data_IF_085451454658
#
_entry.id   IF_085451454658
#
_cell.length_a   1.000
_cell.length_b   1.000
_cell.length_c   1.000
_cell.angle_alpha   90.00
_cell.angle_beta   90.00
_cell.angle_gamma   90.00
#
_symmetry.space_group_name_H-M   'P 1'
#
loop_
_entity.id
_entity.type
_entity.pdbx_description
1 polymer ?
#
# COMPACT_ATOMS: atom_id res chain seq x y z
N UNK A 1 -15.30 -12.45 17.82
CA UNK A 1 -14.99 -11.49 16.76
C UNK A 1 -15.93 -12.17 15.54
N UNK A 2 -17.26 -10.95 15.14
CA UNK A 2 -17.72 -11.28 13.72
C UNK A 2 -16.49 -11.45 12.62
N UNK A 3 -16.56 -12.56 11.53
CA UNK A 3 -16.31 -12.20 10.44
C UNK A 3 -16.20 -11.50 9.42
N UNK A 4 -14.98 -11.20 9.35
CA UNK A 4 -15.01 -9.68 8.14
C UNK A 4 -15.03 -10.24 6.93
N UNK A 5 -15.69 -9.94 5.99
CA UNK A 5 -16.62 -10.09 4.83
C UNK A 5 -15.02 -10.17 3.99
N UNK A 6 -14.80 -11.11 3.07
CA UNK A 6 -13.38 -11.22 2.57
C UNK A 6 -14.05 -10.33 1.00
N UNK A 7 -14.01 -9.01 1.41
CA UNK A 7 -14.11 -8.20 0.19
C UNK A 7 -12.87 -7.11 -0.61
N UNK A 8 -12.35 -7.62 -1.85
CA UNK A 8 -12.80 -8.12 -2.87
C UNK A 8 -12.38 -9.64 -2.56
N UNK A 9 -12.97 -10.43 -3.28
CA UNK A 9 -12.54 -11.54 -2.93
C UNK A 9 -11.14 -12.12 -3.70
N UNK A 10 -10.39 -13.00 -3.25
CA UNK A 10 -9.26 -13.14 -3.58
C UNK A 10 -9.62 -13.21 -5.52
N UNK A 11 -8.32 -12.81 -6.00
CA UNK A 11 -8.57 -12.41 -7.98
C UNK A 11 -8.79 -14.05 -8.20
N UNK A 12 -9.00 -14.66 -9.12
CA UNK A 12 -9.45 -16.26 -9.50
C UNK A 12 -7.92 -16.67 -10.51
N UNK A 13 -7.25 -15.53 -10.90
CA UNK A 13 -6.22 -15.50 -11.55
C UNK A 13 -4.77 -15.25 -11.08
N UNK A 14 -3.37 -15.38 -11.02
CA UNK A 14 -2.16 -14.86 -10.55
C UNK A 14 -2.20 -13.37 -10.69
N UNK A 15 -1.52 -12.58 -9.67
CA UNK A 15 -1.55 -11.59 -10.13
C UNK A 15 -0.07 -11.42 -10.51
N UNK A 16 -0.04 -10.09 -11.14
CA UNK A 16 1.99 -10.11 -12.00
C UNK A 16 3.00 -10.21 -10.20
N UNK A 17 3.96 -10.80 -10.80
CA UNK A 17 4.79 -10.60 -9.41
C UNK A 17 5.28 -9.04 -9.62
N UNK A 18 5.45 -9.01 -8.03
CA UNK A 18 5.94 -7.59 -7.53
C UNK A 18 6.21 -7.62 -6.10
N UNK A 19 7.46 -6.40 -5.87
CA UNK A 19 7.93 -6.26 -4.99
C UNK A 19 6.79 -5.67 -3.95
N UNK A 20 6.26 -6.28 -2.99
CA UNK A 20 5.69 -5.88 -1.91
C UNK A 20 6.01 -5.50 -0.50
N UNK A 21 5.64 -3.92 -0.67
CA UNK A 21 5.58 -3.69 1.15
C UNK A 21 3.99 -3.41 1.34
N UNK A 22 3.96 -4.12 2.58
CA UNK A 22 2.56 -3.93 3.62
C UNK A 22 2.64 -3.21 4.79
N UNK A 23 1.62 -1.96 4.60
CA UNK A 23 1.48 -1.62 6.19
C UNK A 23 -0.05 -0.90 5.77
N UNK A 24 -0.44 -0.54 7.04
CA UNK A 24 -1.95 -0.08 7.60
C UNK A 24 -2.24 1.76 6.90
N UNK A 25 -0.86 2.38 7.40
CA UNK A 25 -0.68 3.76 6.98
C UNK A 25 -1.63 4.93 7.43
N UNK A 26 -1.70 4.41 8.68
CA UNK A 26 -3.01 5.03 9.39
C UNK A 26 -2.52 6.13 10.47
N UNK A 27 -2.16 7.20 9.76
CA UNK A 27 -2.07 7.74 9.08
C UNK A 27 -1.04 7.78 8.39
N UNK A 28 -0.49 7.97 6.64
CA UNK A 28 0.72 7.95 5.90
C UNK A 28 1.87 8.80 6.99
N UNK A 29 2.67 8.74 6.95
CA UNK A 29 3.96 9.89 8.01
C UNK A 29 5.63 9.32 7.01
N UNK A 30 5.98 10.09 7.88
CA UNK A 30 7.49 10.15 7.51
C UNK A 30 8.35 8.68 7.22
N UNK A 31 8.19 8.28 8.11
CA UNK A 31 8.66 6.87 8.67
C UNK A 31 8.36 5.99 7.61
N UNK A 32 6.73 5.77 6.87
CA UNK A 32 6.13 5.00 5.64
C UNK A 32 7.30 5.54 4.73
N UNK A 33 7.14 6.83 4.72
CA UNK A 33 7.53 7.29 3.47
C UNK A 33 9.31 7.01 3.29
N UNK A 34 10.21 7.12 3.98
CA UNK A 34 11.68 6.33 4.73
C UNK A 34 11.66 4.94 4.05
N UNK A 35 10.68 4.37 4.63
CA UNK A 35 10.54 2.67 4.20
C UNK A 35 10.30 2.36 2.81
N UNK A 36 9.62 3.28 2.18
CA UNK A 36 9.21 3.04 1.07
C UNK A 36 10.07 3.38 -0.18
N UNK A 37 10.64 4.46 -0.10
CA UNK A 37 12.17 5.27 -0.68
C UNK A 37 13.28 4.20 -0.47
N UNK A 38 13.50 3.51 0.80
CA UNK A 38 14.45 2.30 0.55
C UNK A 38 13.44 0.89 0.01
N UNK A 39 12.59 0.95 -0.13
CA UNK A 39 11.95 -0.21 -0.49
C UNK A 39 12.60 -0.59 -2.10
N UNK A 40 11.87 0.85 -2.41
CA UNK A 40 12.16 1.03 -4.34
C UNK A 40 13.82 1.15 -4.55
N UNK A 41 14.54 1.61 -3.51
CA UNK A 41 15.86 1.12 -3.78
C UNK A 41 16.58 -0.14 -3.81
N UNK A 42 16.50 -0.73 -3.25
CA UNK A 42 16.49 -2.22 -3.03
C UNK A 42 15.73 -2.91 -4.12
N UNK A 43 14.61 -2.87 -4.75
CA UNK A 43 13.71 -3.17 -5.27
C UNK A 43 14.45 -3.23 -6.93
N UNK A 44 14.98 -1.72 -7.51
CA UNK A 44 15.56 -1.49 -8.23
C UNK A 44 17.10 -2.05 -8.59
N UNK A 45 17.86 -2.34 -7.28
CA UNK A 45 18.78 -2.89 -7.53
C UNK A 45 19.28 -4.05 -7.53
N UNK A 46 17.96 -5.24 -6.71
CA UNK A 46 18.18 -6.34 -6.71
C UNK A 46 16.94 -6.76 -7.80
N UNK A 47 15.51 -6.32 -8.05
CA UNK A 47 14.48 -6.85 -8.91
C UNK A 47 14.08 -6.06 -9.91
N UNK A 48 14.57 -5.27 -10.81
CA UNK A 48 14.45 -4.03 -11.49
C UNK A 48 13.09 -4.58 -12.72
N UNK A 49 12.63 -5.98 -12.89
CA UNK A 49 11.66 -6.22 -13.24
C UNK A 49 10.50 -6.28 -12.64
N UNK A 50 10.73 -6.35 -11.49
CA UNK A 50 9.14 -6.43 -10.34
C UNK A 50 8.51 -5.19 -10.29
N UNK A 51 7.57 -4.55 -10.13
CA UNK A 51 6.67 -3.03 -10.02
C UNK A 51 6.87 -3.49 -8.45
N UNK A 52 7.04 -1.81 -7.89
CA UNK A 52 6.42 -1.73 -6.46
C UNK A 52 5.30 -1.70 -6.22
N UNK A 53 4.76 -2.57 -5.11
CA UNK A 53 3.29 -2.68 -4.39
C UNK A 53 3.24 -2.36 -3.15
N UNK A 54 2.63 -1.16 -3.47
CA UNK A 54 2.09 -1.00 -1.58
C UNK A 54 0.65 -1.86 -1.38
N UNK A 55 0.86 -2.78 -0.42
CA UNK A 55 -0.71 -3.13 -0.28
C UNK A 55 -0.83 -2.08 1.48
N UNK A 56 -2.06 -1.89 1.25
CA UNK A 56 -2.60 -1.49 2.30
C UNK A 56 -3.58 -2.36 3.26
N UNK A 57 -3.65 -2.54 4.19
CA UNK A 57 -3.78 -3.48 5.12
C UNK A 57 -5.42 -3.19 5.60
N UNK A 58 -6.29 -3.97 6.38
CA UNK A 58 -7.51 -3.71 7.07
C UNK A 58 -7.76 -3.00 6.02
N UNK A 59 -8.15 -2.78 4.98
CA UNK A 59 -9.03 -1.98 3.86
C UNK A 59 -10.10 -2.11 3.64
N UNK A 60 -10.77 -3.58 4.12
CA UNK A 60 -12.57 -4.60 4.49
C UNK A 60 -13.16 -3.95 6.02
N UNK A 61 -12.20 -2.94 7.05
CA UNK A 61 -12.64 -2.54 8.03
C UNK A 61 -13.32 -1.57 8.07
N UNK A 62 -14.58 -0.97 9.11
CA UNK A 62 -14.91 0.61 9.22
C UNK A 62 -13.87 0.92 10.01
N UNK A 63 -14.40 2.53 9.90
CA UNK A 63 -14.00 3.22 10.27
C UNK A 63 -13.99 3.63 12.22
N UNK A 64 -12.87 3.74 12.57
CA UNK A 64 -12.78 3.53 14.38
C UNK A 64 -11.73 4.77 14.75
N UNK A 65 -11.85 5.45 16.15
CA UNK A 65 -10.55 6.48 16.66
C UNK A 65 -8.98 5.73 16.38
N UNK A 66 -9.26 3.98 16.06
CA UNK A 66 -7.91 3.12 16.36
C UNK A 66 -7.48 2.94 14.55
N UNK A 67 -8.41 3.58 13.85
CA UNK A 67 -8.29 3.19 11.97
C UNK A 67 -9.38 4.11 11.73
N UNK A 68 -8.86 5.32 11.63
CA UNK A 68 -9.75 7.05 11.51
C UNK A 68 -9.95 6.59 9.78
N UNK A 69 -9.12 6.46 8.83
CA UNK A 69 -8.84 6.86 7.84
C UNK A 69 -9.65 5.48 7.12
N UNK A 70 -10.30 5.71 5.78
CA UNK A 70 -11.15 5.13 4.56
C UNK A 70 -9.42 4.19 4.12
N UNK A 71 -9.45 3.20 3.46
CA UNK A 71 -8.73 2.86 2.03
C UNK A 71 -8.64 3.68 1.04
N UNK A 72 -9.80 4.40 0.99
CA UNK A 72 -9.77 5.81 -0.15
C UNK A 72 -8.42 6.43 0.53
N UNK A 73 -9.39 7.26 1.38
CA UNK A 73 -8.59 8.36 1.89
C UNK A 73 -6.74 8.23 1.92
N UNK A 74 -6.65 6.75 2.37
CA UNK A 74 -5.05 6.63 2.81
C UNK A 74 -4.60 6.14 1.35
N UNK A 75 -5.09 5.49 0.06
CA UNK A 75 -4.48 5.78 -0.93
C UNK A 75 -4.73 6.81 -1.42
N UNK A 76 -5.26 7.85 -1.04
CA UNK A 76 -4.99 9.67 -1.95
C UNK A 76 -3.89 9.71 -0.73
N UNK A 77 -3.44 10.11 0.34
CA UNK A 77 -2.72 10.59 0.55
C UNK A 77 -0.80 9.70 0.23
N UNK A 78 -1.19 8.50 0.38
CA UNK A 78 0.09 7.67 -0.88
C UNK A 78 0.39 8.12 -2.08
N UNK A 79 -0.94 8.91 -2.63
CA UNK A 79 -0.51 8.78 -3.58
C UNK A 79 -0.04 10.36 -4.00
N UNK A 80 -0.70 11.40 -2.95
CA UNK A 80 -0.16 12.54 -3.07
C UNK A 80 1.10 12.71 -2.67
N UNK A 81 2.07 11.89 -2.04
CA UNK A 81 3.33 12.33 -1.41
C UNK A 81 4.23 11.49 -3.06
N UNK A 82 3.71 10.33 -3.50
CA UNK A 82 4.16 9.64 -4.89
C UNK A 82 4.39 11.22 -6.11
N UNK A 83 3.30 11.94 -5.98
CA UNK A 83 3.41 12.57 -7.25
C UNK A 83 4.32 14.02 -6.80
N UNK A 84 4.16 14.60 -6.09
CA UNK A 84 4.71 15.90 -5.24
C UNK A 84 6.16 15.55 -4.56
N UNK A 85 6.25 13.97 -3.86
CA UNK A 85 7.91 14.78 -3.49
C UNK A 85 8.55 13.06 -3.45
N UNK A 86 8.16 11.78 -3.61
CA UNK A 86 8.64 10.63 -4.05
C UNK A 86 9.48 10.44 -5.60
N UNK A 87 8.28 10.86 -6.35
CA UNK A 87 8.53 10.34 -7.91
C UNK A 87 9.01 9.33 -8.55
N UNK A 88 8.25 8.53 -8.14
CA UNK A 88 9.14 7.19 -8.73
C UNK A 88 7.25 6.65 -8.83
N UNK A 89 7.49 5.45 -9.37
CA UNK A 89 5.79 4.02 -9.93
C UNK A 89 5.59 3.60 -8.63
N UNK A 90 4.26 3.21 -7.98
CA UNK A 90 3.95 1.87 -7.61
C UNK A 90 2.65 1.93 -8.13
N UNK A 91 2.13 0.58 -7.76
CA UNK A 91 0.68 -0.13 -7.84
C UNK A 91 0.31 0.04 -6.24
N UNK A 92 -0.73 0.60 -5.92
CA UNK A 92 -1.86 0.91 -4.49
C UNK A 92 -2.34 -0.19 -4.78
N UNK A 93 -2.53 -0.93 -3.97
CA UNK A 93 -3.46 -2.34 -3.71
C UNK A 93 -3.91 -2.05 -2.55
N UNK A 94 -5.74 -2.00 -2.47
CA UNK A 94 -6.40 -2.01 -0.97
C UNK A 94 -7.47 -3.25 -0.71
#
# INVERSE_FOLDING_TARGET
MAELPLLPPPPSSPISPGFVVLGRFQPFHRGHAMMLEEAEKIRIKNHPNLKLIIAIGSSNRPETLRNPWSATERIEMISSWLENEAHFDAVLLA
#
